data_IF_620391950892
#
_entry.id   IF_620391950892
#
_cell.length_a   1.000
_cell.length_b   1.000
_cell.length_c   1.000
_cell.angle_alpha   90.00
_cell.angle_beta   90.00
_cell.angle_gamma   90.00
#
_symmetry.space_group_name_H-M   'P 1'
#
loop_
_entity.id
_entity.type
_entity.pdbx_description
1 polymer ?
#
# COMPACT_ATOMS: atom_id res chain seq x y z
N UNK A 1 49.05 6.49 -7.85
CA UNK A 1 48.08 6.12 -9.44
C UNK A 1 47.65 4.31 -8.69
N UNK A 2 46.02 4.32 -8.64
CA UNK A 2 45.57 5.08 -8.48
C UNK A 2 43.84 4.65 -7.76
N UNK A 3 43.49 5.79 -6.66
CA UNK A 3 42.09 5.55 -5.82
C UNK A 3 41.51 4.79 -6.46
N UNK A 4 41.49 3.52 -6.11
CA UNK A 4 39.73 3.13 -5.69
C UNK A 4 38.44 3.05 -4.95
N UNK A 5 38.27 4.68 -5.09
CA UNK A 5 36.94 5.40 -4.45
C UNK A 5 36.09 4.54 -4.60
N UNK A 6 35.86 3.16 -4.46
CA UNK A 6 33.82 2.40 -4.55
C UNK A 6 32.94 3.43 -3.79
N UNK A 7 32.41 3.94 -5.01
CA UNK A 7 31.42 4.70 -4.67
C UNK A 7 30.43 3.49 -3.90
N UNK A 8 30.00 3.46 -2.47
CA UNK A 8 29.05 2.68 -2.43
C UNK A 8 27.66 2.93 -1.87
N UNK A 9 27.70 4.38 -1.62
CA UNK A 9 26.85 5.23 -1.29
C UNK A 9 25.08 5.33 -1.68
N UNK A 10 25.02 4.68 -2.59
CA UNK A 10 23.33 5.05 -3.56
C UNK A 10 22.45 3.60 -3.31
N UNK A 11 23.05 2.79 -3.25
CA UNK A 11 22.45 1.42 -3.63
C UNK A 11 21.12 0.56 -1.98
N UNK A 12 21.63 1.06 -1.30
CA UNK A 12 20.83 0.62 0.01
C UNK A 12 19.23 1.16 -0.16
N UNK A 13 18.86 2.18 -0.47
CA UNK A 13 17.65 2.87 0.01
C UNK A 13 16.76 2.53 -0.98
N UNK A 14 16.84 2.16 -1.87
CA UNK A 14 15.70 1.75 -3.41
C UNK A 14 15.38 0.31 -3.41
N UNK A 15 15.89 -0.74 -2.31
CA UNK A 15 15.41 -1.95 -2.62
C UNK A 15 14.49 -1.53 -1.27
N UNK A 16 14.80 -1.33 -0.33
CA UNK A 16 13.91 -1.06 0.89
C UNK A 16 12.43 -0.59 0.67
N UNK A 17 12.46 0.96 -0.18
CA UNK A 17 11.45 1.44 -0.86
C UNK A 17 10.88 0.61 -1.97
N UNK A 18 11.29 -0.51 -2.78
CA UNK A 18 10.92 -1.50 -3.53
C UNK A 18 9.72 -2.25 -2.91
N UNK A 19 10.21 -2.40 -1.80
CA UNK A 19 9.77 -4.03 -1.15
C UNK A 19 8.28 -3.59 -0.37
N UNK A 20 8.58 -1.99 0.30
CA UNK A 20 7.62 -1.31 1.14
C UNK A 20 6.24 -1.29 -0.22
N UNK A 21 6.59 -0.56 -1.21
CA UNK A 21 5.93 -0.50 -1.75
C UNK A 21 5.12 -1.59 -2.39
N UNK A 22 5.91 -2.26 -2.81
CA UNK A 22 5.14 -3.64 -3.44
C UNK A 22 4.56 -4.45 -2.01
N UNK A 23 4.62 -4.26 -0.57
CA UNK A 23 3.65 -5.03 0.13
C UNK A 23 2.44 -4.06 0.41
N UNK A 24 2.17 -2.55 0.25
CA UNK A 24 1.30 -2.14 0.31
C UNK A 24 0.63 -2.22 -0.64
N UNK A 25 1.07 -2.36 -1.59
CA UNK A 25 0.17 -2.85 -3.27
C UNK A 25 -0.43 -4.44 -3.08
N UNK A 26 0.39 -4.95 -2.55
CA UNK A 26 -0.25 -6.16 -2.19
C UNK A 26 -1.22 -6.24 -1.15
N UNK A 27 -1.23 -5.56 -0.17
CA UNK A 27 -2.43 -5.38 0.61
C UNK A 27 -3.51 -4.87 0.21
N UNK A 28 -3.19 -3.73 -0.68
CA UNK A 28 -4.73 -3.02 -1.33
C UNK A 28 -5.61 -4.38 -2.16
N UNK A 29 -4.81 -5.44 -2.71
CA UNK A 29 -5.60 -6.49 -3.69
C UNK A 29 -6.36 -7.45 -2.68
N UNK A 30 -5.27 -7.73 -1.84
CA UNK A 30 -6.14 -8.59 -0.61
C UNK A 30 -7.73 -7.44 -0.15
N UNK A 31 -7.40 -6.56 0.44
CA UNK A 31 -8.79 -5.25 0.79
C UNK A 31 -9.53 -5.50 -0.02
N UNK A 32 -9.01 -4.96 -1.27
CA UNK A 32 -10.05 -4.78 -2.60
C UNK A 32 -10.75 -6.57 -2.61
N UNK A 33 -10.56 -7.46 -2.49
CA UNK A 33 -11.03 -9.04 -2.82
C UNK A 33 -12.12 -8.82 -1.65
N UNK A 34 -11.32 -8.58 -0.19
CA UNK A 34 -12.50 -8.44 0.46
C UNK A 34 -13.33 -7.68 0.41
N UNK A 35 -13.43 -6.59 0.10
CA UNK A 35 -14.71 -5.65 -0.17
C UNK A 35 -15.64 -6.13 -1.16
N UNK A 36 -14.93 -6.80 -2.42
CA UNK A 36 -16.04 -7.93 -3.21
C UNK A 36 -16.83 -9.32 -2.46
N UNK A 37 -16.22 -9.00 -1.09
CA UNK A 37 -16.82 -10.84 -0.69
C UNK A 37 -17.49 -9.72 0.39
N UNK A 38 -17.69 -8.89 0.24
CA UNK A 38 -19.00 -8.48 1.55
C UNK A 38 -19.99 -8.00 0.55
N UNK A 39 -19.80 -7.45 -0.98
CA UNK A 39 -20.70 -6.80 -1.77
C UNK A 39 -21.56 -8.20 -2.20
N UNK A 40 -20.83 -9.28 -1.76
CA UNK A 40 -21.42 -10.53 -2.11
C UNK A 40 -22.15 -11.43 -1.19
N UNK A 41 -21.83 -11.51 -0.31
CA UNK A 41 -22.37 -11.53 1.07
C UNK A 41 -23.50 -10.67 1.67
N UNK A 42 -24.27 -9.49 1.60
CA UNK A 42 -24.76 -8.69 1.16
C UNK A 42 -26.12 -8.84 0.65
N UNK A 43 -25.70 -9.93 -0.64
CA UNK A 43 -26.53 -11.02 -1.42
C UNK A 43 -27.22 -11.59 -1.49
N UNK A 44 -26.09 -12.82 -0.94
CA UNK A 44 -26.20 -14.25 0.04
C UNK A 44 -26.93 -13.90 1.19
N UNK A 45 -26.68 -13.29 1.91
CA UNK A 45 -27.11 -13.46 3.53
C UNK A 45 -27.69 -11.78 4.07
N UNK A 46 -28.95 -11.36 3.23
CA UNK A 46 -29.48 -10.47 3.74
C UNK A 46 -30.04 -10.14 5.23
N UNK A 47 -29.82 -10.52 5.88
CA UNK A 47 -29.97 -10.66 7.22
C UNK A 47 -28.92 -10.27 8.11
N UNK A 48 -27.68 -10.21 7.30
CA UNK A 48 -26.45 -9.73 8.05
C UNK A 48 -26.10 -8.68 7.31
N UNK A 49 -26.51 -8.05 6.39
CA UNK A 49 -26.52 -6.76 5.31
C UNK A 49 -25.91 -6.13 6.41
N UNK A 50 -26.47 -5.85 7.38
CA UNK A 50 -26.11 -3.89 8.05
C UNK A 50 -24.46 -4.56 8.66
N UNK A 51 -24.46 -5.53 9.18
CA UNK A 51 -22.60 -6.64 9.38
C UNK A 51 -21.65 -5.74 8.18
N UNK A 52 -22.06 -6.72 6.91
CA UNK A 52 -21.40 -6.46 5.95
C UNK A 52 -21.23 -5.25 5.31
N UNK A 53 -22.00 -4.44 5.79
CA UNK A 53 -21.65 -2.88 5.23
C UNK A 53 -20.79 -2.27 6.22
N UNK A 54 -20.82 -2.44 7.71
CA UNK A 54 -20.25 -1.57 8.57
C UNK A 54 -18.54 -2.31 8.41
N UNK A 55 -18.64 -3.85 8.04
CA UNK A 55 -17.22 -4.22 7.57
C UNK A 55 -16.74 -3.55 6.00
N UNK A 56 -17.29 -3.72 5.26
CA UNK A 56 -17.30 -3.14 4.10
C UNK A 56 -16.69 -2.09 4.28
N UNK A 57 -17.37 -0.99 4.82
CA UNK A 57 -17.05 0.58 5.20
C UNK A 57 -15.56 0.70 5.88
N UNK A 58 -15.32 -0.26 6.52
CA UNK A 58 -13.83 -0.23 7.47
C UNK A 58 -12.63 -0.25 6.42
N UNK A 59 -12.94 -1.22 5.92
CA UNK A 59 -12.30 -2.12 4.84
C UNK A 59 -11.56 -0.80 3.68
N UNK A 60 -12.37 -0.02 3.03
CA UNK A 60 -12.85 1.23 2.25
C UNK A 60 -11.78 2.34 2.63
N UNK A 61 -12.17 2.20 4.08
CA UNK A 61 -11.31 3.12 4.87
C UNK A 61 -9.43 2.72 5.17
N UNK A 62 -9.39 1.40 5.25
CA UNK A 62 -7.83 1.23 5.15
C UNK A 62 -7.08 0.90 3.18
N UNK A 63 -7.79 1.26 2.74
CA UNK A 63 -7.46 0.74 1.54
C UNK A 63 -7.14 2.46 0.91
N UNK A 64 -8.19 3.74 1.29
CA UNK A 64 -7.93 5.01 1.46
C UNK A 64 -6.33 5.35 2.45
N UNK A 65 -6.23 4.74 3.45
CA UNK A 65 -4.92 4.54 4.25
C UNK A 65 -3.65 4.25 3.79
N UNK A 66 -4.22 2.96 3.03
CA UNK A 66 -2.28 2.47 2.13
C UNK A 66 -2.77 3.21 1.14
N UNK A 67 -3.72 3.43 0.25
CA UNK A 67 -3.40 4.42 -0.71
C UNK A 67 -2.92 5.70 -0.35
N UNK A 68 -2.94 6.56 0.69
CA UNK A 68 -2.62 7.86 0.83
C UNK A 68 -0.83 7.56 1.01
N UNK A 69 -0.46 6.34 1.97
CA UNK A 69 0.49 5.28 2.32
C UNK A 69 1.23 4.99 0.95
N UNK A 70 0.73 4.44 -0.24
CA UNK A 70 1.56 4.59 -1.33
C UNK A 70 2.21 5.89 -2.08
N UNK A 71 0.93 6.43 -1.80
CA UNK A 71 1.27 7.96 -2.78
C UNK A 71 2.83 8.83 -1.71
N UNK A 72 2.58 8.56 -0.62
CA UNK A 72 3.72 9.21 -0.07
C UNK A 72 5.39 8.13 -0.17
N UNK A 73 5.17 7.02 -0.41
CA UNK A 73 6.20 6.26 -0.70
C UNK A 73 6.87 6.23 -1.94
N UNK A 74 5.94 7.01 -3.12
CA UNK A 74 5.75 7.32 -4.40
C UNK A 74 6.50 8.37 -4.91
N UNK A 75 6.71 9.29 -3.60
CA UNK A 75 7.02 10.95 -4.22
C UNK A 75 8.54 10.75 -4.01
N UNK A 76 9.06 11.07 -4.91
CA UNK A 76 10.81 11.47 -5.39
C UNK A 76 10.95 12.75 -3.81
N UNK A 77 12.20 12.06 -3.12
CA UNK A 77 12.84 13.02 -2.56
C UNK A 77 13.17 13.85 -2.80
N UNK A 78 12.80 14.84 -2.85
CA UNK A 78 12.84 16.63 -2.64
C UNK A 78 14.26 16.56 -2.20
N UNK A 79 15.26 16.24 -2.95
CA UNK A 79 16.91 16.36 -2.22
C UNK A 79 16.80 18.18 -2.56
N UNK A 80 16.93 18.77 -1.20
CA UNK A 80 17.06 20.39 -0.63
C UNK A 80 18.65 20.72 -1.72
N UNK A 81 18.30 20.82 -2.66
CA UNK A 81 19.69 21.56 -2.93
C UNK A 81 20.23 22.51 -2.12
N UNK A 82 20.85 22.74 -1.95
CA UNK A 82 21.50 23.56 -0.50
C UNK A 82 21.96 24.98 -1.26
#
# INVERSE_FOLDING_TARGET
MSDANVLFDTIPVRFGRSAAVAAVEQRLCELQARVTLCNELMLEEPEFRYEHELERDWLLRQISEHQFDLCRLNQPSLRRSA
#
